data_IF_097133690607
#
_entry.id   IF_097133690607
#
_cell.length_a   1.000
_cell.length_b   1.000
_cell.length_c   1.000
_cell.angle_alpha   90.00
_cell.angle_beta   90.00
_cell.angle_gamma   90.00
#
_symmetry.space_group_name_H-M   'P 1'
#
loop_
_entity.id
_entity.type
_entity.pdbx_description
1 polymer ?
#
# COMPACT_ATOMS: atom_id res chain seq x y z
N UNK A 1 -3.45 -3.27 -25.23
CA UNK A 1 -3.83 -3.59 -23.76
C UNK A 1 -2.38 -4.01 -23.44
N UNK A 2 -0.99 -3.20 -22.85
CA UNK A 2 -0.09 -3.89 -22.49
C UNK A 2 0.36 -4.36 -20.90
N UNK A 3 0.54 -5.29 -20.67
CA UNK A 3 0.77 -5.93 -19.16
C UNK A 3 2.29 -6.09 -19.05
N UNK A 4 2.57 -5.01 -17.80
CA UNK A 4 4.14 -5.60 -17.41
C UNK A 4 4.32 -5.75 -15.65
N UNK A 5 4.36 -7.06 -15.71
CA UNK A 5 4.59 -7.73 -14.29
C UNK A 5 5.86 -7.86 -13.55
N UNK A 6 6.14 -7.17 -12.90
CA UNK A 6 7.18 -7.36 -12.05
C UNK A 6 7.15 -7.97 -10.70
N UNK A 7 8.13 -8.99 -10.38
CA UNK A 7 7.95 -9.65 -9.08
C UNK A 7 9.33 -9.24 -8.36
N UNK A 8 9.04 -9.44 -7.11
CA UNK A 8 10.45 -8.85 -6.61
C UNK A 8 10.35 -10.12 -4.92
N UNK A 9 11.40 -10.77 -4.80
CA UNK A 9 11.69 -11.53 -3.98
C UNK A 9 12.20 -10.94 -3.01
N UNK A 10 12.44 -10.81 -1.42
CA UNK A 10 13.14 -9.89 -0.73
C UNK A 10 14.11 -11.47 0.01
N UNK A 11 15.43 -11.21 -0.23
CA UNK A 11 16.20 -12.53 0.66
C UNK A 11 15.93 -12.29 1.88
N UNK A 12 16.19 -13.82 2.55
CA UNK A 12 15.85 -14.38 4.16
C UNK A 12 17.39 -13.96 4.48
N UNK A 13 17.19 -13.59 5.95
CA UNK A 13 18.38 -12.95 6.57
C UNK A 13 18.87 -14.24 7.24
N UNK A 14 19.66 -14.94 7.14
CA UNK A 14 20.16 -16.36 7.47
C UNK A 14 19.77 -16.58 8.89
N UNK A 15 18.66 -17.74 9.20
CA UNK A 15 18.14 -17.44 10.81
C UNK A 15 16.92 -16.86 10.80
N UNK A 16 16.31 -15.83 10.11
CA UNK A 16 15.01 -15.55 10.10
C UNK A 16 13.87 -16.08 9.52
N UNK A 17 12.87 -16.75 9.88
CA UNK A 17 11.75 -17.40 9.17
C UNK A 17 10.82 -16.36 8.52
N UNK A 18 11.44 -15.50 7.92
CA UNK A 18 10.78 -13.98 7.49
C UNK A 18 10.68 -14.08 5.76
N UNK A 19 9.84 -14.04 5.43
CA UNK A 19 9.49 -14.35 3.82
C UNK A 19 8.76 -12.72 3.51
N UNK A 20 9.02 -12.39 2.24
CA UNK A 20 7.95 -11.26 1.52
C UNK A 20 8.14 -11.36 0.38
N UNK A 21 7.26 -11.66 -0.67
CA UNK A 21 6.61 -11.15 -1.73
C UNK A 21 5.95 -10.07 -2.18
N UNK A 22 6.32 -9.28 -3.46
CA UNK A 22 5.46 -8.08 -3.86
C UNK A 22 5.79 -8.66 -5.34
N UNK A 23 4.15 -8.55 -5.79
CA UNK A 23 3.73 -8.73 -7.15
C UNK A 23 3.41 -7.40 -7.46
N UNK A 24 3.92 -6.82 -8.39
CA UNK A 24 3.07 -5.84 -9.22
C UNK A 24 2.54 -5.93 -10.70
N UNK A 25 1.17 -5.59 -10.95
CA UNK A 25 0.90 -5.76 -12.39
C UNK A 25 0.39 -4.44 -12.45
N UNK A 26 0.91 -3.64 -13.93
CA UNK A 26 0.53 -2.68 -14.59
C UNK A 26 -0.26 -2.78 -15.90
N UNK A 27 -1.30 -2.55 -16.02
CA UNK A 27 -2.09 -2.60 -17.35
C UNK A 27 -2.17 -1.05 -17.84
N UNK A 28 -1.88 -0.30 -18.77
CA UNK A 28 -2.26 0.83 -19.44
C UNK A 28 -3.46 0.36 -20.50
N UNK A 29 -3.66 1.66 -20.97
CA UNK A 29 -4.11 1.78 -22.64
C UNK A 29 -3.94 3.36 -22.76
N UNK A 30 -2.98 3.53 -24.07
CA UNK A 30 -2.92 4.55 -24.75
C UNK A 30 -3.96 4.95 -26.24
N UNK A 31 -4.37 6.07 -25.64
CA UNK A 31 -5.55 6.59 -27.06
C UNK A 31 -4.63 7.65 -28.01
N UNK A 32 -4.16 7.62 -28.89
CA UNK A 32 -3.43 8.42 -29.52
C UNK A 32 -4.27 9.50 -29.87
N UNK A 33 -3.79 11.26 -29.85
CA UNK A 33 -4.58 12.23 -30.34
C UNK A 33 -3.44 13.28 -30.83
N UNK A 34 -2.97 13.11 -32.22
CA UNK A 34 -2.66 14.26 -33.18
C UNK A 34 -0.68 14.18 -32.36
N UNK A 35 -0.60 15.05 -31.43
CA UNK A 35 0.30 15.18 -30.48
C UNK A 35 0.29 14.87 -29.27
N UNK A 36 -0.38 14.49 -28.53
CA UNK A 36 -0.85 14.45 -27.33
C UNK A 36 -1.22 13.12 -27.39
N UNK A 37 -1.43 12.08 -26.15
CA UNK A 37 -2.00 10.51 -25.76
C UNK A 37 -2.61 10.68 -24.59
N UNK A 38 -3.64 10.13 -24.16
CA UNK A 38 -4.68 9.88 -23.27
C UNK A 38 -3.98 8.67 -22.66
N UNK A 39 -3.60 8.22 -21.56
CA UNK A 39 -3.17 7.30 -21.12
C UNK A 39 -4.25 7.21 -19.66
N UNK A 40 -4.48 5.68 -19.66
CA UNK A 40 -5.21 4.87 -18.66
C UNK A 40 -4.01 4.01 -17.62
N UNK A 41 -3.87 4.29 -16.88
CA UNK A 41 -3.15 2.85 -16.17
C UNK A 41 -3.84 2.58 -15.08
N UNK A 42 -4.19 1.35 -15.09
CA UNK A 42 -4.43 0.54 -13.81
C UNK A 42 -3.89 -0.22 -13.23
N UNK A 43 -3.21 -0.12 -11.62
CA UNK A 43 -1.90 -0.79 -11.37
C UNK A 43 -2.30 -1.34 -10.28
N UNK A 44 -2.32 -2.65 -10.00
CA UNK A 44 -1.85 -3.94 -8.96
C UNK A 44 -0.78 -4.12 -8.24
N UNK A 45 -1.07 -3.83 -7.13
CA UNK A 45 0.15 -4.49 -5.80
C UNK A 45 -0.07 -5.98 -5.27
N UNK A 46 0.46 -6.40 -5.44
CA UNK A 46 0.06 -7.74 -4.33
C UNK A 46 1.41 -8.17 -3.37
N UNK A 47 0.93 -8.03 -2.14
CA UNK A 47 1.78 -8.18 -0.79
C UNK A 47 1.57 -8.97 -0.03
N UNK A 48 2.69 -10.20 0.22
CA UNK A 48 2.63 -11.17 0.58
C UNK A 48 3.78 -11.39 1.88
N UNK A 49 3.69 -10.91 3.22
CA UNK A 49 4.42 -11.19 4.04
C UNK A 49 4.66 -12.65 5.09
N UNK A 50 5.28 -13.32 5.47
CA UNK A 50 4.91 -14.31 6.33
C UNK A 50 6.18 -14.01 7.47
N UNK A 51 6.28 -14.36 8.50
CA UNK A 51 6.97 -13.95 9.99
C UNK A 51 6.69 -15.08 10.96
N UNK A 52 7.71 -15.66 11.04
CA UNK A 52 7.78 -16.74 12.18
C UNK A 52 8.83 -16.80 13.14
N UNK A 53 8.25 -15.99 14.48
CA UNK A 53 9.30 -16.00 15.95
C UNK A 53 8.44 -16.74 16.96
N UNK A 54 9.52 -17.50 17.79
CA UNK A 54 8.82 -18.02 18.92
C UNK A 54 8.11 -17.02 19.89
N UNK A 55 8.38 -15.93 19.94
CA UNK A 55 6.80 -15.20 20.60
C UNK A 55 5.31 -14.85 20.00
N UNK A 56 5.81 -14.57 18.67
CA UNK A 56 4.71 -14.30 18.28
C UNK A 56 3.70 -15.57 17.34
N UNK A 57 4.56 -16.58 17.58
CA UNK A 57 4.26 -17.79 16.53
C UNK A 57 3.90 -17.44 14.95
N UNK A 58 3.61 -17.71 14.67
CA UNK A 58 3.40 -17.67 13.00
C UNK A 58 2.29 -16.58 12.58
N UNK A 59 2.87 -15.29 11.72
CA UNK A 59 2.08 -14.30 10.95
C UNK A 59 2.01 -14.64 9.11
N UNK A 60 0.81 -14.36 9.35
CA UNK A 60 0.73 -14.01 7.77
C UNK A 60 0.28 -12.81 7.56
N UNK A 61 1.02 -11.97 6.63
CA UNK A 61 -0.35 -10.56 6.71
C UNK A 61 0.49 -10.53 5.00
N UNK A 62 -1.42 -10.29 4.06
CA UNK A 62 -1.14 -10.64 3.25
C UNK A 62 -2.50 -9.74 2.61
N UNK A 63 -2.21 -9.37 1.04
CA UNK A 63 -3.55 -8.86 0.04
C UNK A 63 -2.94 -7.62 -0.83
N UNK A 64 -3.69 -7.30 -1.48
CA UNK A 64 -3.92 -6.38 -2.69
C UNK A 64 -4.28 -4.58 -2.34
N UNK A 65 -3.69 -4.12 -3.46
CA UNK A 65 -3.99 -2.39 -3.41
C UNK A 65 -4.67 -2.54 -5.30
N UNK A 66 -5.41 -2.05 -5.72
CA UNK A 66 -5.80 -1.27 -6.84
C UNK A 66 -6.16 -0.27 -6.95
N UNK A 67 -5.20 0.35 -8.06
CA UNK A 67 -5.39 2.24 -8.53
C UNK A 67 -5.62 2.07 -9.69
N UNK A 68 -6.73 3.09 -9.97
CA UNK A 68 -6.49 3.80 -11.76
C UNK A 68 -6.08 5.32 -11.53
N UNK A 69 -5.37 5.82 -12.71
CA UNK A 69 -5.06 7.33 -12.87
C UNK A 69 -5.09 7.44 -14.60
N UNK A 70 -5.90 8.29 -15.04
CA UNK A 70 -5.85 8.96 -16.36
C UNK A 70 -5.09 10.16 -16.60
N UNK A 71 -4.05 10.12 -17.74
CA UNK A 71 -3.68 11.55 -17.97
C UNK A 71 -3.78 11.56 -19.21
N UNK A 72 -3.57 12.95 -19.65
CA UNK A 72 -2.93 13.86 -21.25
C UNK A 72 -1.53 13.67 -21.03
N UNK A 73 -0.90 13.27 -22.11
CA UNK A 73 0.54 13.42 -22.11
C UNK A 73 1.07 13.87 -23.56
N UNK A 74 1.90 14.65 -23.78
CA UNK A 74 2.66 14.83 -25.04
C UNK A 74 3.11 13.82 -25.86
N UNK A 75 3.36 13.35 -26.80
CA UNK A 75 4.22 12.38 -27.48
C UNK A 75 4.95 12.92 -28.60
N UNK A 76 5.87 12.95 -28.89
CA UNK A 76 7.19 13.32 -29.60
C UNK A 76 7.22 12.82 -30.87
N UNK A 77 7.56 11.29 -29.96
CA UNK A 77 7.84 10.11 -31.00
C UNK A 77 7.42 9.01 -30.07
N UNK A 78 7.76 7.21 -31.02
CA UNK A 78 7.34 5.89 -29.97
C UNK A 78 7.56 6.20 -28.86
N UNK A 79 9.55 6.36 -29.13
CA UNK A 79 9.93 6.45 -27.42
C UNK A 79 9.29 7.28 -26.42
N UNK A 80 8.57 8.34 -26.35
CA UNK A 80 7.77 9.03 -25.64
C UNK A 80 6.67 8.23 -25.10
N UNK A 81 6.23 7.42 -25.61
CA UNK A 81 5.61 6.21 -24.77
C UNK A 81 6.04 5.40 -23.85
N UNK A 82 7.13 5.34 -24.15
CA UNK A 82 7.60 3.96 -23.29
C UNK A 82 8.19 5.01 -22.02
N UNK A 83 8.87 6.61 -22.03
CA UNK A 83 9.05 7.22 -20.72
C UNK A 83 7.62 7.49 -20.34
N UNK A 84 6.81 8.11 -20.91
CA UNK A 84 5.39 8.28 -20.05
C UNK A 84 4.90 7.44 -19.51
N UNK A 85 5.01 6.12 -19.94
CA UNK A 85 4.43 4.74 -19.26
C UNK A 85 5.10 4.58 -18.23
N UNK A 86 6.25 4.45 -18.32
CA UNK A 86 7.63 4.73 -16.87
C UNK A 86 7.73 5.38 -16.19
N UNK A 87 7.41 7.04 -16.18
CA UNK A 87 6.75 7.94 -15.04
C UNK A 87 5.49 6.95 -14.68
N UNK A 88 4.03 7.14 -15.35
CA UNK A 88 2.94 6.71 -14.84
C UNK A 88 3.04 5.79 -14.22
N UNK A 89 3.98 4.38 -13.95
CA UNK A 89 4.39 2.95 -13.34
C UNK A 89 5.19 3.82 -11.98
N UNK A 90 5.89 3.98 -12.27
CA UNK A 90 6.93 4.34 -10.89
C UNK A 90 6.08 5.53 -10.12
N UNK A 91 5.48 6.71 -10.80
CA UNK A 91 4.78 7.49 -9.58
C UNK A 91 3.82 6.59 -9.12
N UNK A 92 3.24 5.79 -9.56
CA UNK A 92 2.41 5.21 -9.05
C UNK A 92 2.50 3.75 -8.23
N UNK A 93 3.59 2.87 -8.41
CA UNK A 93 4.55 2.05 -7.20
C UNK A 93 4.91 2.79 -5.89
N UNK A 94 5.40 3.80 -6.12
CA UNK A 94 5.98 5.18 -5.08
C UNK A 94 4.60 5.17 -4.60
N UNK A 95 3.33 5.82 -4.83
CA UNK A 95 2.27 5.84 -4.26
C UNK A 95 1.43 5.01 -3.71
N UNK A 96 1.66 3.77 -3.95
CA UNK A 96 1.26 2.50 -3.71
C UNK A 96 1.94 2.38 -2.55
N UNK A 97 3.59 1.88 -2.72
CA UNK A 97 4.20 1.41 -1.72
C UNK A 97 3.96 2.17 -0.09
N UNK A 98 4.49 3.46 -0.65
CA UNK A 98 3.53 4.48 0.72
C UNK A 98 2.45 4.04 1.81
N UNK A 99 1.05 3.98 0.64
CA UNK A 99 0.00 3.60 1.19
C UNK A 99 0.21 1.96 1.74
N UNK A 100 0.73 1.28 1.36
CA UNK A 100 0.71 -0.11 1.97
C UNK A 100 1.14 -0.08 3.06
N UNK A 101 2.30 0.61 3.40
CA UNK A 101 3.22 0.56 4.36
C UNK A 101 2.14 1.64 5.67
N UNK A 102 1.24 2.13 5.80
CA UNK A 102 0.16 2.82 6.12
C UNK A 102 -0.74 1.53 6.39
N UNK A 103 -1.61 1.23 5.60
CA UNK A 103 -2.68 0.13 5.94
C UNK A 103 -2.18 -1.12 6.49
N UNK A 104 -0.91 -1.91 6.04
CA UNK A 104 -0.44 -2.96 6.26
C UNK A 104 -0.56 -3.11 8.19
N UNK A 105 0.97 -1.96 8.70
CA UNK A 105 1.64 -1.98 9.59
C UNK A 105 0.58 -1.63 10.65
N UNK A 106 -0.27 -0.06 10.16
CA UNK A 106 -1.04 0.57 11.22
C UNK A 106 -2.02 -0.08 11.56
N UNK A 107 -2.77 -0.32 10.56
CA UNK A 107 -4.41 -0.86 11.15
C UNK A 107 -4.47 -2.55 11.30
N UNK A 108 -3.31 -3.30 10.81
CA UNK A 108 -3.32 -4.71 11.95
C UNK A 108 -3.05 -4.38 12.99
N UNK A 109 -2.27 -4.13 13.53
CA UNK A 109 -1.56 -3.31 14.71
C UNK A 109 -2.70 -2.71 15.83
N UNK A 110 -3.42 -1.92 15.07
CA UNK A 110 -4.67 -1.01 15.50
C UNK A 110 -5.48 -2.10 16.10
N UNK A 111 -6.19 -3.10 15.14
CA UNK A 111 -7.15 -3.80 15.09
C UNK A 111 -7.00 -5.09 16.82
N UNK A 112 -5.25 -5.22 16.50
CA UNK A 112 -4.88 -6.64 17.47
C UNK A 112 -5.16 -5.49 18.78
N UNK A 113 -4.45 -4.42 18.91
CA UNK A 113 -4.27 -3.76 20.11
C UNK A 113 -6.05 -3.53 20.71
N UNK A 114 -6.91 -3.70 20.22
CA UNK A 114 -8.57 -3.20 20.14
C UNK A 114 -9.02 -4.37 20.78
N UNK A 115 -8.69 -5.84 20.20
CA UNK A 115 -8.85 -7.04 20.60
C UNK A 115 -8.38 -7.63 22.15
N UNK A 116 -6.88 -7.24 22.59
CA UNK A 116 -6.18 -7.42 22.94
C UNK A 116 -5.52 -6.34 23.77
N UNK A 117 -5.95 -5.56 24.64
CA UNK A 117 -5.45 -4.19 25.61
C UNK A 117 -4.34 -4.88 27.05
N UNK A 118 -3.14 -4.60 26.48
CA UNK A 118 -2.33 -4.88 27.50
C UNK A 118 -2.52 -4.11 28.78
N UNK A 119 -3.02 -2.72 28.94
CA UNK A 119 -3.74 -1.91 29.73
C UNK A 119 -4.31 -2.30 30.67
N UNK A 120 -4.80 -2.55 31.81
CA UNK A 120 -5.95 -3.09 32.35
C UNK A 120 -7.20 -2.28 31.52
N UNK A 121 -8.24 -2.67 31.30
CA UNK A 121 -9.38 -1.90 30.39
C UNK A 121 -9.96 -0.84 31.25
N UNK A 122 -9.60 -1.11 32.42
CA UNK A 122 -9.87 0.14 33.55
C UNK A 122 -9.41 1.70 33.70
N UNK A 123 -8.19 1.34 32.89
CA UNK A 123 -7.15 2.51 32.69
C UNK A 123 -7.67 2.93 31.54
N UNK A 124 -7.83 2.49 29.98
CA UNK A 124 -8.54 2.91 28.93
C UNK A 124 -9.89 3.05 28.85
N UNK A 125 -10.63 2.90 30.23
CA UNK A 125 -11.70 3.29 29.73
C UNK A 125 -11.71 4.66 30.71
N UNK A 126 -10.73 4.79 31.63
CA UNK A 126 -10.92 6.47 32.23
C UNK A 126 -10.11 7.19 31.39
N UNK A 127 -9.17 7.16 30.83
CA UNK A 127 -8.46 8.03 29.82
C UNK A 127 -9.49 8.16 28.34
N UNK A 128 -10.89 7.60 28.27
CA UNK A 128 -11.44 8.05 27.20
C UNK A 128 -12.48 8.91 28.17
N UNK A 129 -12.86 8.52 29.39
CA UNK A 129 -13.54 9.13 30.22
C UNK A 129 -13.26 10.67 30.16
N UNK A 130 -11.77 10.74 30.53
CA UNK A 130 -10.88 11.87 30.44
C UNK A 130 -11.11 12.82 29.46
N UNK A 131 -11.00 12.16 28.39
CA UNK A 131 -10.97 12.51 26.89
C UNK A 131 -12.45 13.42 26.33
N UNK A 132 -13.22 12.58 26.56
CA UNK A 132 -14.59 12.60 26.58
C UNK A 132 -15.08 14.21 27.87
N UNK A 133 -15.00 14.46 28.60
CA UNK A 133 -14.48 15.25 29.54
C UNK A 133 -13.90 16.54 29.38
N UNK A 134 -12.61 16.16 28.49
CA UNK A 134 -12.14 17.04 27.97
C UNK A 134 -12.81 18.13 26.77
N UNK A 135 -13.28 17.16 25.79
CA UNK A 135 -14.26 17.52 24.54
C UNK A 135 -15.38 18.37 25.20
N UNK A 136 -15.61 18.20 26.81
CA UNK A 136 -17.17 18.69 27.14
C UNK A 136 -17.19 19.94 27.21
N UNK A 137 -16.10 20.28 28.06
CA UNK A 137 -15.39 21.13 28.60
C UNK A 137 -14.99 22.30 27.39
N UNK A 138 -14.70 21.97 26.42
CA UNK A 138 -14.21 23.11 24.85
C UNK A 138 -15.48 23.56 24.30
N UNK A 139 -16.92 22.48 24.19
CA UNK A 139 -17.92 23.12 24.42
C UNK A 139 -19.03 23.55 24.82
N UNK A 140 -18.50 24.75 26.31
CA UNK A 140 -18.72 25.62 26.82
C UNK A 140 -17.88 26.44 26.29
#
# INVERSE_FOLDING_TARGET
>A
MYVQDTNTRAGVTPGSKSSGEWDSIHVFEATDRARMSHYKLTSTVILHLANETEVLGEMDLSGNMTRQVEVDLPVESDASHVANVGRLVEDMELKMRNLLQEVYFGKAKDVVGELRSLAPLSEANKDKAAHLEMIRSMQR
#
